data_IF_060993798497
#
_entry.id   IF_060993798497
#
_cell.length_a   1.000
_cell.length_b   1.000
_cell.length_c   1.000
_cell.angle_alpha   90.00
_cell.angle_beta   90.00
_cell.angle_gamma   90.00
#
_symmetry.space_group_name_H-M   'P 1'
#
loop_
_entity.id
_entity.type
_entity.pdbx_description
1 polymer ?
#
# COMPACT_ATOMS: atom_id res chain seq x y z
N UNK A 1 4.90 66.85 -43.77
CA UNK A 1 3.33 65.84 -43.74
C UNK A 1 3.52 64.54 -43.20
N UNK A 2 2.45 64.59 -42.00
CA UNK A 2 2.28 63.17 -41.29
C UNK A 2 2.93 61.62 -42.24
N UNK A 3 3.56 60.81 -41.57
CA UNK A 3 2.76 59.53 -40.90
C UNK A 3 3.32 58.72 -40.22
N UNK A 4 2.48 57.87 -38.93
CA UNK A 4 2.88 57.49 -38.03
C UNK A 4 3.42 56.01 -38.35
N UNK A 5 4.52 55.33 -37.54
CA UNK A 5 4.76 53.91 -37.81
C UNK A 5 4.25 53.63 -36.26
N UNK A 6 3.15 52.26 -36.81
CA UNK A 6 2.99 51.52 -35.40
C UNK A 6 3.87 50.60 -34.77
N UNK A 7 4.40 50.77 -33.99
CA UNK A 7 4.76 49.46 -32.92
C UNK A 7 3.66 48.63 -32.76
N UNK A 8 3.41 47.45 -33.21
CA UNK A 8 3.03 46.37 -32.26
C UNK A 8 3.77 45.81 -31.28
N UNK A 9 3.36 46.19 -30.01
CA UNK A 9 3.96 45.34 -28.55
C UNK A 9 3.31 44.16 -28.43
N UNK A 10 4.21 42.97 -28.68
CA UNK A 10 3.13 41.80 -28.65
C UNK A 10 3.70 41.59 -26.14
N UNK A 11 2.40 41.41 -25.68
CA UNK A 11 2.14 41.43 -24.55
C UNK A 11 1.95 39.96 -24.32
N UNK A 12 3.46 39.10 -23.83
CA UNK A 12 3.21 38.04 -23.65
C UNK A 12 2.55 38.07 -21.84
N UNK A 13 1.21 37.07 -21.95
CA UNK A 13 1.05 37.20 -20.54
C UNK A 13 1.43 35.96 -19.76
N UNK A 14 1.93 36.29 -19.05
CA UNK A 14 2.76 35.29 -18.32
C UNK A 14 1.35 35.26 -16.92
N UNK A 15 0.19 34.07 -16.98
CA UNK A 15 -0.56 33.70 -15.95
C UNK A 15 0.39 33.19 -14.68
N UNK A 16 0.58 33.95 -13.66
CA UNK A 16 0.67 33.54 -12.42
C UNK A 16 -0.22 33.19 -11.73
N UNK A 17 -0.04 31.90 -11.03
CA UNK A 17 -1.32 30.87 -10.66
C UNK A 17 -1.70 31.64 -9.04
N UNK A 18 -1.97 32.29 -8.83
CA UNK A 18 -2.65 33.26 -7.11
C UNK A 18 -2.88 31.79 -6.61
N UNK A 19 -2.36 31.38 -5.91
CA UNK A 19 -3.02 30.64 -4.51
C UNK A 19 -3.31 31.44 -3.19
N UNK A 20 -4.93 31.61 -4.04
CA UNK A 20 -6.14 32.04 -2.85
C UNK A 20 -5.77 31.20 -1.37
N UNK A 21 -4.84 31.36 -0.12
CA UNK A 21 -5.16 30.87 0.67
C UNK A 21 -6.21 31.15 1.73
N UNK A 22 -6.67 30.85 1.92
CA UNK A 22 -8.35 31.19 2.72
C UNK A 22 -8.15 30.24 4.14
N UNK A 23 -7.57 30.95 4.79
CA UNK A 23 -7.81 30.66 6.16
C UNK A 23 -8.83 30.76 6.80
N UNK A 24 -9.64 30.26 7.20
CA UNK A 24 -10.49 30.00 8.37
C UNK A 24 -10.33 29.72 9.98
N UNK A 25 -10.27 30.88 10.60
CA UNK A 25 -10.04 30.54 11.51
C UNK A 25 -11.63 30.84 12.76
N UNK A 26 -11.45 29.63 12.79
CA UNK A 26 -12.66 28.79 14.14
C UNK A 26 -12.26 29.57 15.22
N UNK A 27 -13.12 30.34 15.69
CA UNK A 27 -13.12 30.67 16.88
C UNK A 27 -13.79 29.15 18.07
N UNK A 28 -12.33 28.14 18.68
CA UNK A 28 -12.94 27.69 19.24
C UNK A 28 -13.00 27.87 20.93
N UNK A 29 -14.22 27.51 21.72
CA UNK A 29 -14.24 27.79 22.82
C UNK A 29 -13.41 26.96 23.72
N UNK A 30 -12.72 27.20 24.55
CA UNK A 30 -11.98 26.49 25.31
C UNK A 30 -13.04 25.58 26.40
N UNK A 31 -13.73 24.40 26.40
CA UNK A 31 -13.77 23.67 26.93
C UNK A 31 -12.62 22.85 27.39
N UNK A 32 -12.17 22.56 29.13
CA UNK A 32 -11.59 22.21 29.54
C UNK A 32 -11.59 20.39 29.56
N UNK A 33 -11.33 19.76 28.80
CA UNK A 33 -11.29 18.32 28.40
C UNK A 33 -10.01 18.28 28.06
N UNK A 34 -8.80 17.28 28.65
CA UNK A 34 -7.71 16.73 28.07
C UNK A 34 -7.92 16.33 26.96
N UNK A 35 -8.14 17.08 26.21
CA UNK A 35 -8.31 16.48 24.51
C UNK A 35 -7.20 16.59 23.85
N UNK A 36 -6.76 15.46 22.96
CA UNK A 36 -5.45 15.63 22.12
C UNK A 36 -5.88 17.26 20.92
N UNK A 37 -4.54 18.13 20.88
CA UNK A 37 -4.52 19.44 20.12
C UNK A 37 -4.59 18.32 18.51
N UNK A 38 -5.05 18.74 17.75
CA UNK A 38 -5.72 18.74 16.65
C UNK A 38 -5.47 19.75 15.30
N UNK A 39 -4.69 19.51 14.46
CA UNK A 39 -4.16 20.52 13.36
C UNK A 39 -4.47 19.97 11.84
N UNK A 40 -5.32 20.54 11.27
CA UNK A 40 -5.71 19.65 9.67
C UNK A 40 -4.63 20.72 8.29
N UNK A 41 -4.30 19.85 7.40
CA UNK A 41 -4.08 19.99 6.10
C UNK A 41 -4.96 19.71 4.94
N UNK A 42 -5.42 19.89 4.06
CA UNK A 42 -6.14 19.78 3.19
C UNK A 42 -5.45 20.87 1.66
N UNK A 43 -5.13 19.83 1.10
CA UNK A 43 -4.38 20.23 -0.35
C UNK A 43 -4.62 19.48 -1.27
N UNK A 44 -4.45 19.88 -2.77
CA UNK A 44 -4.71 18.91 -4.35
C UNK A 44 -3.72 19.52 -4.99
N UNK A 45 -2.97 18.22 -5.42
CA UNK A 45 -1.87 18.53 -6.17
C UNK A 45 -1.79 17.94 -7.41
N UNK A 46 -1.83 18.60 -8.67
CA UNK A 46 -2.06 17.95 -9.97
C UNK A 46 -0.43 17.25 -10.35
N UNK A 47 -1.30 15.85 -10.62
CA UNK A 47 -0.56 14.68 -11.03
C UNK A 47 -1.25 13.75 -12.30
N UNK A 48 0.01 13.77 -12.96
CA UNK A 48 -0.35 12.83 -14.19
C UNK A 48 -1.08 11.65 -13.88
N UNK A 49 -1.54 11.08 -14.52
CA UNK A 49 -2.40 9.82 -14.80
C UNK A 49 -1.87 8.63 -14.25
N UNK A 50 -1.05 8.78 -14.62
CA UNK A 50 0.27 7.32 -14.45
C UNK A 50 1.37 7.82 -13.37
N UNK A 51 1.30 8.64 -13.01
CA UNK A 51 2.20 9.87 -11.72
C UNK A 51 2.74 8.88 -10.64
N UNK A 52 3.78 9.06 -10.36
CA UNK A 52 4.09 8.14 -8.92
C UNK A 52 3.83 8.74 -7.63
N UNK A 53 3.53 8.71 -6.51
CA UNK A 53 3.38 8.43 -5.01
C UNK A 53 3.87 8.04 -4.26
N UNK A 54 4.68 8.66 -3.41
CA UNK A 54 5.57 8.12 -2.57
C UNK A 54 4.97 8.84 -1.19
N UNK A 55 5.31 7.92 -0.20
CA UNK A 55 4.47 8.66 1.11
C UNK A 55 5.33 7.38 2.40
N UNK A 56 5.98 8.21 2.95
CA UNK A 56 6.88 7.76 4.32
C UNK A 56 5.25 8.65 5.70
N UNK A 57 5.30 7.74 6.47
CA UNK A 57 4.45 7.87 7.56
C UNK A 57 5.24 7.17 8.92
N UNK A 58 5.41 7.79 9.80
CA UNK A 58 6.11 6.76 11.24
C UNK A 58 4.97 7.08 12.48
N UNK A 59 3.64 7.51 12.48
CA UNK A 59 2.87 7.02 13.38
C UNK A 59 1.56 7.78 12.54
N UNK A 60 0.36 6.42 12.57
CA UNK A 60 -1.27 7.13 12.07
C UNK A 60 -1.33 6.46 10.95
N UNK A 61 -2.59 6.33 10.71
CA UNK A 61 -3.20 5.45 9.71
C UNK A 61 -3.15 6.43 8.31
N UNK A 62 -3.15 5.85 7.34
CA UNK A 62 -3.00 5.95 6.25
C UNK A 62 -4.36 5.04 5.06
N UNK A 63 -5.24 6.33 4.81
CA UNK A 63 -5.72 5.73 3.94
C UNK A 63 -5.64 6.26 2.14
N UNK A 64 -6.09 5.10 1.37
CA UNK A 64 -5.41 6.05 0.12
C UNK A 64 -7.22 5.25 -0.96
N UNK A 65 -7.39 5.95 -1.81
CA UNK A 65 -8.48 5.35 -2.20
C UNK A 65 -8.29 6.41 -3.76
N UNK A 66 -8.75 5.76 -5.09
CA UNK A 66 -8.73 6.39 -6.18
C UNK A 66 -10.07 6.95 -6.50
N UNK A 67 -9.88 7.91 -7.76
CA UNK A 67 -10.71 8.41 -8.60
C UNK A 67 -10.37 8.62 -9.96
N UNK A 68 -11.31 8.64 -10.83
CA UNK A 68 -10.67 9.05 -12.03
C UNK A 68 -10.40 10.76 -12.57
N UNK A 69 -9.32 11.39 -11.88
CA UNK A 69 -8.84 13.01 -11.93
C UNK A 69 -7.63 12.52 -12.22
N UNK A 70 -6.72 13.73 -13.28
CA UNK A 70 -5.36 13.94 -12.60
C UNK A 70 -4.97 14.94 -11.73
N UNK A 71 -5.07 14.52 -10.46
CA UNK A 71 -4.62 15.18 -8.93
C UNK A 71 -4.62 14.29 -7.88
N UNK A 72 -3.95 14.51 -7.11
CA UNK A 72 -4.06 13.85 -5.98
C UNK A 72 -4.87 14.99 -4.62
N UNK A 73 -5.74 14.80 -4.10
CA UNK A 73 -5.90 15.08 -2.48
C UNK A 73 -5.13 14.22 -1.83
N UNK A 74 -4.41 15.36 -0.99
CA UNK A 74 -4.17 15.14 0.47
C UNK A 74 -4.80 15.67 1.36
N UNK A 75 -5.68 15.06 2.14
CA UNK A 75 -5.44 15.36 3.70
C UNK A 75 -5.11 15.11 4.93
N UNK A 76 -4.39 15.40 5.70
CA UNK A 76 -3.67 15.21 6.70
C UNK A 76 -4.42 15.71 8.06
N UNK A 77 -4.41 14.98 9.04
CA UNK A 77 -4.67 15.54 10.08
C UNK A 77 -3.80 14.85 11.20
N UNK A 78 -3.17 15.89 11.70
CA UNK A 78 -2.01 15.66 13.33
C UNK A 78 -3.01 15.66 14.45
N UNK A 79 -2.27 14.38 15.45
CA UNK A 79 -3.11 14.69 16.72
C UNK A 79 -1.73 14.61 17.62
N UNK A 80 -1.66 15.46 18.63
CA UNK A 80 -1.19 15.21 19.72
C UNK A 80 -1.21 15.53 21.24
N UNK A 81 -0.64 15.66 22.21
CA UNK A 81 -1.04 15.85 23.87
C UNK A 81 -0.54 17.30 23.76
N UNK A 82 0.58 17.70 23.21
CA UNK A 82 1.12 18.85 23.51
C UNK A 82 0.89 20.00 22.37
N UNK A 83 0.72 21.40 22.15
CA UNK A 83 1.31 22.13 21.14
C UNK A 83 3.04 21.96 20.67
N UNK A 84 3.87 21.67 21.60
CA UNK A 84 5.16 21.54 20.89
C UNK A 84 5.40 20.00 20.06
N UNK A 85 4.61 18.80 20.70
CA UNK A 85 4.73 17.52 19.57
C UNK A 85 4.07 17.63 18.62
N UNK A 86 2.67 18.56 18.28
CA UNK A 86 2.16 18.63 17.27
C UNK A 86 3.32 19.81 15.88
N UNK A 87 3.59 20.72 16.81
CA UNK A 87 5.03 21.46 15.76
C UNK A 87 5.87 20.89 15.45
N UNK A 88 6.54 19.60 16.11
CA UNK A 88 7.37 18.40 15.80
C UNK A 88 7.16 18.23 14.95
N UNK A 89 6.03 17.71 14.50
CA UNK A 89 5.42 16.36 13.51
C UNK A 89 5.13 17.78 12.15
N UNK A 90 6.50 17.28 10.93
CA UNK A 90 6.18 18.18 9.87
C UNK A 90 5.74 17.16 9.13
N UNK A 91 4.55 17.77 7.91
CA UNK A 91 4.21 17.36 6.80
C UNK A 91 5.44 18.21 5.69
N UNK A 92 6.26 17.45 4.89
CA UNK A 92 7.26 17.42 3.74
C UNK A 92 6.80 17.34 2.44
N UNK A 93 6.28 17.83 1.63
CA UNK A 93 5.68 17.58 -0.02
C UNK A 93 6.28 17.98 -0.66
N UNK A 94 6.73 17.38 -1.92
CA UNK A 94 7.57 17.56 -3.18
C UNK A 94 6.40 17.59 -4.01
N UNK A 95 6.22 18.36 -4.30
CA UNK A 95 5.31 17.67 -6.09
C UNK A 95 5.99 18.39 -7.31
N UNK A 96 5.73 17.47 -8.20
CA UNK A 96 5.72 17.59 -9.60
C UNK A 96 4.75 17.12 -10.61
N UNK A 97 5.01 17.55 -11.97
CA UNK A 97 3.37 16.88 -12.71
C UNK A 97 3.31 15.21 -13.03
N UNK A 98 4.64 15.03 -12.68
CA UNK A 98 4.82 13.24 -12.54
C UNK A 98 5.24 12.56 -11.74
N UNK A 99 5.07 13.21 -10.32
CA UNK A 99 5.32 12.73 -9.32
C UNK A 99 5.10 13.30 -7.69
N UNK A 100 4.44 12.42 -6.62
CA UNK A 100 3.78 13.75 -5.47
C UNK A 100 4.80 12.76 -4.53
N UNK A 101 5.77 13.26 -3.41
CA UNK A 101 6.32 12.68 -2.45
C UNK A 101 6.09 13.11 -1.12
N UNK A 102 5.42 12.40 -0.49
CA UNK A 102 4.67 13.09 0.76
C UNK A 102 5.87 12.54 2.00
N UNK A 103 6.28 13.33 2.88
CA UNK A 103 6.96 12.93 4.00
C UNK A 103 6.78 13.19 5.65
N UNK A 104 6.17 12.54 6.90
CA UNK A 104 6.51 12.84 7.56
C UNK A 104 7.83 12.90 8.45
N UNK A 105 8.18 14.13 9.26
CA UNK A 105 9.24 14.07 9.80
C UNK A 105 9.20 14.65 11.46
N UNK A 106 9.73 13.77 12.17
CA UNK A 106 10.08 14.45 13.47
C UNK A 106 11.46 14.88 13.92
N UNK A 107 11.71 16.01 13.52
CA UNK A 107 13.28 16.70 14.10
C UNK A 107 13.59 16.40 15.19
N UNK A 108 14.59 16.01 16.00
CA UNK A 108 15.27 16.01 16.87
C UNK A 108 15.62 14.63 17.37
N UNK A 109 15.04 13.53 16.82
CA UNK A 109 15.54 12.06 16.79
C UNK A 109 16.83 11.73 15.73
N UNK A 110 18.03 12.67 16.26
CA UNK A 110 19.44 12.60 16.44
C UNK A 110 19.39 11.33 17.75
N UNK A 111 19.66 9.88 17.08
CA UNK A 111 19.96 8.74 17.34
C UNK A 111 20.48 8.37 19.50
N UNK A 112 19.97 9.41 20.47
CA UNK A 112 19.38 8.95 20.97
C UNK A 112 18.97 8.38 22.27
N UNK A 113 18.23 7.06 21.20
CA UNK A 113 17.74 6.27 22.15
C UNK A 113 17.25 5.64 24.11
N UNK A 114 17.87 6.78 24.54
CA UNK A 114 18.05 6.67 25.71
C UNK A 114 17.33 7.43 26.81
N UNK A 115 16.84 8.54 25.90
CA UNK A 115 16.61 10.01 27.14
C UNK A 115 15.03 10.61 27.09
N UNK A 116 14.39 9.92 27.05
CA UNK A 116 13.03 10.10 27.70
C UNK A 116 11.94 9.10 27.91
N UNK A 117 11.14 9.27 29.05
CA UNK A 117 10.38 8.30 28.99
C UNK A 117 9.28 8.54 28.94
N UNK A 118 8.76 9.53 28.30
CA UNK A 118 7.84 10.13 28.18
C UNK A 118 7.51 10.55 26.25
N UNK A 119 7.54 10.02 25.90
CA UNK A 119 8.54 10.22 24.30
C UNK A 119 6.45 9.44 23.73
N UNK A 120 5.44 10.63 23.34
CA UNK A 120 4.32 10.01 22.55
C UNK A 120 4.16 10.96 21.58
N UNK A 121 5.13 10.83 20.42
CA UNK A 121 5.03 11.70 19.13
C UNK A 121 4.03 11.98 18.96
N UNK A 122 3.41 12.73 18.06
CA UNK A 122 2.11 13.41 16.95
C UNK A 122 1.78 11.98 16.04
N UNK A 123 0.58 11.57 16.26
CA UNK A 123 0.08 11.03 15.44
C UNK A 123 -0.03 11.64 14.00
N UNK A 124 0.21 11.68 13.03
CA UNK A 124 -0.94 11.87 11.52
C UNK A 124 -1.50 10.89 10.70
N UNK A 125 -2.73 11.31 10.62
CA UNK A 125 -3.58 10.09 9.55
C UNK A 125 -3.47 11.24 8.52
N UNK A 126 -3.39 10.22 7.54
CA UNK A 126 -3.35 10.73 5.85
C UNK A 126 -4.56 10.05 5.59
N UNK A 127 -4.88 10.82 4.79
CA UNK A 127 -6.53 10.54 3.31
C UNK A 127 -5.90 10.83 2.36
N UNK A 128 -5.49 9.65 1.40
CA UNK A 128 -5.61 10.13 -0.25
C UNK A 128 -6.03 9.73 -1.39
N UNK A 129 -7.08 10.47 -2.11
CA UNK A 129 -7.57 10.14 -3.47
C UNK A 129 -6.40 10.46 -4.23
N UNK A 130 -6.08 9.29 -5.22
CA UNK A 130 -5.35 9.69 -6.23
C UNK A 130 -5.61 8.89 -7.81
N UNK A 131 -5.09 9.63 -8.90
CA UNK A 131 -5.80 9.15 -10.24
C UNK A 131 -5.68 7.32 -9.88
N UNK A 132 -6.68 6.62 -11.01
CA UNK A 132 -6.86 5.57 -10.47
C UNK A 132 -5.48 4.62 -10.99
N UNK A 133 -5.06 5.59 -11.74
CA UNK A 133 -3.77 4.44 -12.40
C UNK A 133 -2.54 5.11 -11.90
N UNK A 134 -2.54 5.90 -11.20
CA UNK A 134 -1.13 6.12 -10.28
C UNK A 134 -0.16 5.14 -9.49
N UNK A 135 0.64 5.01 -9.52
CA UNK A 135 1.79 4.29 -9.65
C UNK A 135 2.04 4.59 -7.92
N UNK A 136 1.71 3.61 -6.78
CA UNK A 136 2.10 3.89 -5.70
C UNK A 136 3.49 3.19 -5.27
N UNK A 137 4.61 3.83 -5.56
CA UNK A 137 6.53 3.67 -5.77
C UNK A 137 6.50 2.79 -4.45
N UNK A 138 6.65 3.64 -3.60
CA UNK A 138 7.01 3.75 -2.29
C UNK A 138 5.97 4.34 -1.08
N UNK A 139 5.42 3.21 -0.43
CA UNK A 139 4.18 3.67 0.63
C UNK A 139 4.78 2.65 1.93
N UNK A 140 5.09 3.62 2.78
CA UNK A 140 6.20 3.01 4.11
C UNK A 140 4.90 3.81 5.15
N UNK A 141 4.47 2.84 6.22
CA UNK A 141 4.07 3.41 7.31
C UNK A 141 5.41 2.50 8.85
N UNK A 142 5.21 3.05 9.50
CA UNK A 142 5.83 2.25 10.78
C UNK A 142 4.75 2.19 12.00
N UNK A 143 4.15 2.77 12.28
CA UNK A 143 3.07 2.36 13.09
C UNK A 143 1.25 3.28 12.83
N UNK A 144 0.78 2.52 12.92
CA UNK A 144 -0.47 2.24 11.87
C UNK A 144 -1.67 1.31 10.92
N UNK A 145 -2.26 1.51 10.87
CA UNK A 145 -3.07 1.19 9.69
C UNK A 145 -2.66 1.46 8.20
N UNK A 146 -2.91 0.82 7.42
CA UNK A 146 -2.57 0.98 6.15
C UNK A 146 -3.66 0.33 5.25
N UNK A 147 -4.37 1.35 4.38
CA UNK A 147 -5.69 1.26 3.70
C UNK A 147 -5.64 1.27 2.71
N UNK A 148 -5.12 0.43 1.33
CA UNK A 148 -5.69 1.12 -0.31
C UNK A 148 -6.81 0.18 -0.72
N UNK A 149 -7.11 1.38 -1.57
CA UNK A 149 -8.12 0.27 -2.41
C UNK A 149 -8.59 0.93 -3.63
N UNK A 150 -9.02 0.13 -4.79
CA UNK A 150 -9.70 0.12 -5.85
C UNK A 150 -8.28 1.39 -6.85
N UNK A 151 -7.09 1.20 -6.70
CA UNK A 151 -5.88 1.33 -7.33
C UNK A 151 -5.40 0.13 -8.42
N UNK A 152 -5.90 0.71 -9.86
CA UNK A 152 -5.60 0.04 -10.87
C UNK A 152 -4.15 0.41 -11.54
N UNK A 153 -3.07 1.08 -10.90
CA UNK A 153 -1.53 1.22 -11.32
C UNK A 153 -0.81 0.31 -10.29
N UNK A 154 0.45 0.28 -10.49
CA UNK A 154 1.52 -0.51 -9.65
C UNK A 154 0.72 0.11 -8.36
N UNK A 155 1.32 -0.97 -7.26
CA UNK A 155 1.30 -0.48 -5.60
C UNK A 155 2.57 -1.56 -4.95
N UNK A 156 3.13 -0.67 -4.46
CA UNK A 156 4.45 -1.03 -3.42
C UNK A 156 4.20 -0.15 -1.96
N UNK A 157 3.69 -1.08 -1.17
CA UNK A 157 3.43 -0.55 0.53
C UNK A 157 4.09 -1.97 1.20
N UNK A 158 4.98 -1.16 2.56
CA UNK A 158 5.06 -1.83 3.69
C UNK A 158 4.62 -1.12 5.07
N UNK A 159 4.26 -2.11 5.58
CA UNK A 159 3.65 -1.72 7.17
C UNK A 159 4.78 -2.43 8.06
N UNK A 160 5.20 -1.64 9.08
CA UNK A 160 6.04 -2.42 10.10
C UNK A 160 5.31 -2.75 11.42
N UNK A 161 4.41 -1.74 12.32
CA UNK A 161 3.40 -2.56 13.14
C UNK A 161 2.05 -1.75 12.67
N UNK A 162 1.23 -2.79 12.64
CA UNK A 162 -0.35 -2.48 12.37
C UNK A 162 -0.97 -2.99 11.50
N UNK A 163 -2.07 -3.21 10.65
CA UNK A 163 -2.61 -3.77 9.69
C UNK A 163 -2.49 -3.50 8.44
N UNK A 164 -2.39 -4.04 7.28
CA UNK A 164 -1.87 -3.64 6.23
C UNK A 164 -3.46 -4.06 5.48
N UNK A 165 -4.40 -3.41 4.68
CA UNK A 165 -5.30 -3.74 3.69
C UNK A 165 -5.32 -3.64 2.42
N UNK A 166 -5.81 -3.99 1.77
CA UNK A 166 -5.68 -3.87 0.19
C UNK A 166 -6.84 -4.24 -0.33
N UNK A 167 -7.24 -3.59 -1.36
CA UNK A 167 -8.48 -4.11 -1.60
C UNK A 167 -8.89 -3.62 -3.20
N UNK A 168 -9.05 -4.53 -4.35
CA UNK A 168 -9.40 -4.49 -5.90
C UNK A 168 -8.18 -3.53 -6.35
N UNK A 169 -7.24 -4.20 -6.43
CA UNK A 169 -5.78 -3.79 -6.85
C UNK A 169 -5.59 -3.65 -8.38
N UNK A 170 -5.51 -3.27 -9.42
CA UNK A 170 -5.49 -3.60 -10.58
C UNK A 170 -3.94 -4.14 -10.85
N UNK A 171 -2.76 -3.19 -11.12
CA UNK A 171 -1.75 -3.46 -11.32
C UNK A 171 -0.90 -4.10 -10.33
N UNK A 172 0.47 -4.70 -10.61
CA UNK A 172 1.88 -5.32 -10.06
C UNK A 172 1.56 -4.84 -8.46
N UNK A 173 1.36 -6.10 -7.65
CA UNK A 173 1.32 -5.77 -6.41
C UNK A 173 2.24 -6.30 -5.70
N UNK A 174 3.24 -5.70 -4.80
CA UNK A 174 4.14 -6.00 -3.89
C UNK A 174 3.50 -5.48 -2.29
N UNK A 175 3.66 -5.84 -0.93
CA UNK A 175 2.93 -5.97 -0.32
C UNK A 175 3.40 -6.58 0.91
N UNK A 176 3.99 -5.80 1.53
CA UNK A 176 5.14 -6.23 2.89
C UNK A 176 4.92 -6.19 4.02
N UNK A 177 4.30 -6.64 5.42
CA UNK A 177 4.30 -6.17 6.63
C UNK A 177 5.48 -7.26 7.46
N UNK A 178 5.79 -6.41 8.54
CA UNK A 178 6.96 -7.01 9.61
C UNK A 178 5.68 -7.40 11.26
N UNK A 179 5.69 -6.83 11.13
CA UNK A 179 4.47 -7.36 12.83
C UNK A 179 3.06 -6.75 12.58
N UNK A 180 1.94 -7.96 12.13
CA UNK A 180 0.44 -7.45 12.37
C UNK A 180 -0.29 -8.29 11.05
N UNK A 181 -1.11 -7.99 10.38
CA UNK A 181 -2.24 -8.52 9.82
C UNK A 181 -2.19 -7.79 8.55
N UNK A 182 -1.67 -8.69 7.63
CA UNK A 182 -1.85 -8.36 5.92
C UNK A 182 -3.02 -8.75 5.19
N UNK A 183 -4.38 -8.62 4.82
CA UNK A 183 -5.45 -8.66 4.40
C UNK A 183 -5.37 -8.34 2.61
N UNK A 184 -5.65 -8.91 2.00
CA UNK A 184 -5.55 -8.51 0.86
C UNK A 184 -6.79 -9.28 -0.32
N UNK A 185 -7.79 -8.79 -0.50
CA UNK A 185 -8.83 -9.11 -1.41
C UNK A 185 -8.93 -8.38 -2.87
N UNK A 186 -9.44 -9.43 -3.59
CA UNK A 186 -9.31 -9.29 -4.99
C UNK A 186 -10.42 -9.15 -5.85
N UNK A 187 -11.46 -8.77 -6.65
CA UNK A 187 -12.83 -8.82 -7.01
C UNK A 187 -12.60 -9.67 -8.05
N UNK A 188 -11.12 -9.24 -9.02
CA UNK A 188 -10.66 -9.62 -9.60
C UNK A 188 -9.01 -9.71 -10.13
N UNK A 189 -8.50 -10.99 -9.92
CA UNK A 189 -7.28 -10.81 -10.39
C UNK A 189 -6.88 -10.24 -11.56
N UNK A 190 -5.40 -9.11 -11.23
CA UNK A 190 -4.66 -8.67 -12.19
C UNK A 190 -3.98 -9.47 -13.18
N UNK A 191 -3.48 -9.14 -14.50
CA UNK A 191 -2.63 -9.69 -15.15
C UNK A 191 -0.96 -9.69 -14.52
N UNK A 192 -0.64 -9.01 -13.76
CA UNK A 192 0.22 -9.04 -13.48
C UNK A 192 1.07 -9.18 -11.99
N UNK A 193 1.74 -9.72 -11.39
CA UNK A 193 2.21 -10.86 -10.36
C UNK A 193 1.77 -9.77 -9.23
N UNK A 194 1.42 -10.91 -8.40
CA UNK A 194 0.51 -10.53 -6.49
C UNK A 194 1.96 -11.19 -5.81
N UNK A 195 2.68 -10.38 -4.72
CA UNK A 195 3.36 -10.86 -4.05
C UNK A 195 3.15 -9.85 -2.65
N UNK A 196 2.72 -10.83 -1.56
CA UNK A 196 2.45 -10.43 -0.57
C UNK A 196 3.65 -11.08 0.61
N UNK A 197 4.17 -10.71 1.43
CA UNK A 197 5.06 -10.95 2.58
C UNK A 197 4.77 -10.44 3.87
N UNK A 198 4.44 -11.28 5.00
CA UNK A 198 4.49 -11.13 6.14
C UNK A 198 5.92 -11.24 6.80
N UNK A 199 6.40 -11.35 7.94
CA UNK A 199 7.26 -11.46 8.75
C UNK A 199 6.21 -12.13 10.69
N UNK A 200 5.83 -11.38 10.63
CA UNK A 200 5.08 -12.03 12.28
C UNK A 200 3.92 -12.23 11.96
N UNK A 201 2.78 -12.69 11.60
CA UNK A 201 1.23 -12.52 11.74
C UNK A 201 0.44 -13.24 11.02
N UNK A 202 -0.52 -12.74 10.48
CA UNK A 202 -1.27 -13.56 9.72
C UNK A 202 -1.27 -12.98 8.35
N UNK A 203 -1.61 -13.67 7.38
CA UNK A 203 -1.28 -13.20 5.81
C UNK A 203 -2.60 -13.73 5.19
N UNK A 204 -3.92 -13.14 4.73
CA UNK A 204 -5.25 -13.74 4.41
C UNK A 204 -4.96 -12.94 3.00
N UNK A 205 -5.30 -14.54 1.93
CA UNK A 205 -5.52 -13.16 0.19
C UNK A 205 -6.38 -14.00 0.00
N UNK A 206 -7.87 -12.95 -0.08
CA UNK A 206 -9.71 -13.47 -0.60
C UNK A 206 -9.41 -13.48 -2.40
N UNK A 207 -9.67 -14.69 -2.86
CA UNK A 207 -9.66 -14.23 -4.53
C UNK A 207 -11.10 -14.51 -4.77
N UNK A 208 -11.25 -14.49 -6.05
CA UNK A 208 -12.44 -14.79 -6.63
C UNK A 208 -12.62 -16.47 -6.77
N UNK A 209 -14.12 -17.07 -7.02
CA UNK A 209 -13.75 -18.27 -7.00
C UNK A 209 -13.54 -19.10 -8.28
N UNK A 210 -13.75 -18.13 -9.41
CA UNK A 210 -13.21 -18.77 -10.69
C UNK A 210 -11.90 -17.94 -10.89
N UNK A 211 -10.98 -18.14 -10.31
CA UNK A 211 -9.78 -17.41 -10.05
C UNK A 211 -8.60 -18.07 -11.50
N UNK A 212 -7.90 -17.44 -11.77
CA UNK A 212 -6.83 -18.02 -12.92
C UNK A 212 -6.03 -17.73 -12.42
N UNK A 213 -5.00 -18.81 -11.77
CA UNK A 213 -3.69 -18.58 -11.00
C UNK A 213 -2.53 -19.11 -10.77
N UNK A 214 -1.48 -19.03 -10.77
CA UNK A 214 -0.27 -20.16 -10.10
C UNK A 214 -0.05 -19.60 -8.92
N UNK A 215 -0.33 -20.49 -7.85
CA UNK A 215 -0.14 -20.13 -6.75
C UNK A 215 1.05 -20.48 -5.84
N UNK A 216 1.83 -20.21 -4.98
CA UNK A 216 2.85 -20.29 -4.38
C UNK A 216 2.34 -19.79 -2.97
N UNK A 217 3.00 -20.41 -2.11
CA UNK A 217 2.74 -20.10 -0.55
C UNK A 217 3.71 -20.91 -0.01
N UNK A 218 4.71 -20.22 1.21
CA UNK A 218 5.47 -20.70 1.91
C UNK A 218 5.38 -20.18 3.53
N UNK A 219 5.63 -21.42 4.37
CA UNK A 219 5.97 -20.46 5.65
C UNK A 219 7.14 -20.89 6.54
N UNK A 220 7.94 -20.75 7.26
CA UNK A 220 8.80 -21.09 8.07
C UNK A 220 8.34 -21.87 8.93
N UNK A 221 7.46 -20.98 9.86
CA UNK A 221 7.14 -21.87 11.58
C UNK A 221 5.71 -20.92 10.89
N UNK A 222 4.52 -21.54 11.17
CA UNK A 222 3.21 -21.70 11.20
C UNK A 222 2.45 -22.65 10.31
N UNK A 223 1.22 -22.18 9.57
CA UNK A 223 0.33 -23.27 9.26
C UNK A 223 -0.21 -22.20 7.17
N UNK A 224 -0.20 -23.15 6.61
CA UNK A 224 -1.02 -22.80 5.18
C UNK A 224 -2.80 -23.73 5.19
N UNK A 225 -3.16 -22.65 4.85
CA UNK A 225 -4.73 -23.24 4.45
C UNK A 225 -4.97 -22.75 3.35
N UNK A 226 -6.29 -23.05 2.68
CA UNK A 226 -6.72 -22.70 1.12
C UNK A 226 -8.13 -23.61 1.29
N UNK A 227 -9.55 -22.71 0.59
CA UNK A 227 -10.46 -23.35 0.34
C UNK A 227 -10.70 -23.56 -0.91
N UNK A 228 -9.37 -23.63 -1.45
CA UNK A 228 -9.47 -24.45 -3.40
C UNK A 228 -8.79 -25.74 -3.31
N UNK A 229 -8.41 -26.16 -2.50
CA UNK A 229 -8.07 -27.67 -2.57
C UNK A 229 -6.92 -27.84 -3.00
N UNK A 230 -5.30 -27.00 -2.99
CA UNK A 230 -4.97 -27.54 -3.15
C UNK A 230 -3.88 -28.02 -1.54
N UNK A 231 -2.86 -28.73 -2.37
CA UNK A 231 -2.60 -29.47 -1.08
C UNK A 231 -0.99 -28.62 -0.71
N UNK A 232 -1.25 -28.78 0.75
CA UNK A 232 -0.11 -27.89 1.35
C UNK A 232 1.01 -29.29 1.92
N UNK A 233 2.39 -29.37 1.28
CA UNK A 233 3.41 -29.90 1.94
C UNK A 233 4.18 -29.76 3.63
N UNK A 234 4.38 -30.55 3.90
CA UNK A 234 5.09 -30.48 5.11
C UNK A 234 6.57 -30.62 5.43
N UNK A 235 7.20 -30.10 5.10
CA UNK A 235 8.57 -30.32 5.34
C UNK A 235 9.11 -31.31 6.53
N UNK A 236 9.81 -32.15 6.52
CA UNK A 236 10.46 -33.11 7.26
C UNK A 236 10.89 -32.06 8.76
N UNK A 237 11.89 -31.43 8.30
CA UNK A 237 12.61 -30.50 9.56
C UNK A 237 11.67 -28.72 9.74
N UNK A 238 11.31 -28.02 8.74
CA UNK A 238 10.75 -26.65 9.16
C UNK A 238 9.83 -26.64 7.82
N UNK A 239 8.63 -26.11 8.23
CA UNK A 239 7.88 -25.35 7.61
C UNK A 239 6.75 -25.52 6.46
N UNK A 240 5.98 -25.12 5.83
CA UNK A 240 4.97 -25.60 4.58
C UNK A 240 5.07 -24.84 3.84
N UNK A 241 4.92 -25.47 2.30
CA UNK A 241 5.07 -24.94 1.27
C UNK A 241 3.18 -25.60 0.90
N UNK A 242 3.02 -24.59 -0.49
CA UNK A 242 1.76 -25.27 -1.69
C UNK A 242 2.45 -24.60 -2.93
N UNK A 243 2.28 -25.44 -3.77
CA UNK A 243 2.66 -24.70 -5.03
C UNK A 243 1.59 -25.55 -6.11
N UNK A 244 0.59 -24.75 -6.54
CA UNK A 244 -0.55 -25.40 -7.37
C UNK A 244 -0.95 -24.16 -8.53
N UNK A 245 -2.13 -24.77 -9.54
CA UNK A 245 -2.56 -23.76 -10.26
C UNK A 245 -4.11 -24.03 -10.28
N UNK A 246 -4.62 -23.03 -10.07
CA UNK A 246 -6.05 -22.77 -10.23
C UNK A 246 -6.54 -22.14 -11.85
N UNK A 247 -7.56 -22.92 -12.00
CA UNK A 247 -8.52 -22.62 -13.21
C UNK A 247 -7.60 -23.19 -14.57
N UNK A 248 -6.55 -23.67 -14.65
CA UNK A 248 -5.83 -23.75 -15.95
C UNK A 248 -4.18 -22.80 -15.92
N UNK A 249 -4.15 -22.00 -15.02
CA UNK A 249 -2.96 -21.01 -14.71
C UNK A 249 -3.46 -19.79 -15.37
N UNK A 250 -2.39 -18.38 -15.05
CA UNK A 250 -2.76 -17.18 -14.58
C UNK A 250 -1.60 -16.57 -14.54
N UNK A 251 -2.20 -15.54 -13.81
CA UNK A 251 -1.27 -14.38 -12.76
C UNK A 251 -0.54 -15.13 -11.92
N UNK A 252 0.50 -15.06 -11.91
CA UNK A 252 1.79 -15.59 -10.57
C UNK A 252 1.12 -14.96 -9.44
N UNK A 253 0.50 -15.76 -8.10
CA UNK A 253 0.40 -15.43 -6.59
C UNK A 253 1.49 -16.05 -5.89
N UNK A 254 2.20 -15.04 -4.93
CA UNK A 254 3.44 -15.55 -4.22
C UNK A 254 3.00 -14.68 -2.68
N UNK A 255 2.75 -16.01 -1.90
CA UNK A 255 2.91 -15.45 -0.27
C UNK A 255 4.06 -16.21 0.30
N UNK A 256 4.53 -15.31 0.90
CA UNK A 256 5.60 -15.79 1.89
C UNK A 256 5.54 -14.93 3.05
N UNK A 257 5.36 -16.00 4.38
CA UNK A 257 5.17 -15.79 5.80
C UNK A 257 6.49 -16.48 6.63
N UNK A 258 7.38 -15.83 7.23
CA UNK A 258 8.46 -16.39 8.53
C UNK A 258 7.63 -16.97 9.52
N UNK A 259 6.63 -16.20 10.40
CA UNK A 259 6.16 -16.58 11.98
C UNK A 259 4.64 -16.13 11.49
N UNK A 260 3.82 -17.54 11.58
CA UNK A 260 2.49 -17.34 11.45
C UNK A 260 1.37 -18.04 10.49
N UNK A 261 0.74 -17.31 10.39
CA UNK A 261 -0.69 -18.16 9.11
C UNK A 261 -0.78 -17.86 7.78
N UNK A 262 -0.70 -18.59 7.07
CA UNK A 262 -1.41 -17.95 5.31
C UNK A 262 -2.83 -18.65 5.48
N UNK A 263 -3.83 -17.57 5.08
CA UNK A 263 -4.86 -18.15 4.37
C UNK A 263 -5.27 -18.07 3.20
N UNK A 264 -5.50 -18.71 2.28
CA UNK A 264 -6.06 -18.34 1.20
C UNK A 264 -7.39 -18.67 0.70
N UNK A 265 -8.40 -17.69 1.04
CA UNK A 265 -10.00 -17.63 0.85
C UNK A 265 -10.81 -17.47 -0.84
N UNK A 266 -11.58 -18.41 -0.69
CA UNK A 266 -12.52 -18.05 -1.84
C UNK A 266 -13.59 -16.56 -1.67
N UNK A 267 -13.96 -16.03 -2.54
CA UNK A 267 -14.77 -14.67 -2.17
C UNK A 267 -16.02 -15.04 -2.09
N UNK A 268 -16.65 -16.77 -2.15
CA UNK A 268 -17.77 -16.83 -2.04
C UNK A 268 -18.99 -16.17 -2.73
N UNK A 269 -18.61 -15.78 -4.17
CA UNK A 269 -19.16 -14.76 -5.15
C UNK A 269 -20.68 -15.42 -5.88
N UNK A 270 -20.63 -16.31 -5.60
CA UNK A 270 -21.81 -17.39 -6.05
C UNK A 270 -20.98 -18.43 -7.15
N UNK A 271 -19.62 -17.77 -7.88
CA UNK A 271 -19.16 -18.29 -9.44
C UNK A 271 -19.17 -20.16 -8.55
N UNK A 272 -18.38 -20.68 -10.23
CA UNK A 272 -17.54 -22.04 -9.69
C UNK A 272 -16.49 -21.92 -9.28
N UNK A 273 -15.85 -22.68 -8.97
CA UNK A 273 -14.60 -22.64 -7.61
C UNK A 273 -13.76 -23.60 -8.82
N UNK A 274 -12.23 -22.74 -9.52
CA UNK A 274 -11.27 -22.75 -10.29
C UNK A 274 -10.83 -24.54 -9.87
N UNK A 275 -10.96 -25.33 -10.59
CA UNK A 275 -10.15 -26.34 -10.66
C UNK A 275 -8.37 -26.39 -9.98
N UNK A 276 -8.49 -27.11 -9.44
CA UNK A 276 -7.16 -27.13 -8.67
C UNK A 276 -6.29 -28.13 -9.26
N UNK A 277 -5.19 -27.80 -9.46
CA UNK A 277 -3.72 -29.15 -10.09
C UNK A 277 -2.71 -28.58 -9.20
N UNK A 278 -2.25 -29.34 -8.63
CA UNK A 278 -0.80 -29.44 -7.78
C UNK A 278 0.18 -29.93 -8.97
N UNK A 279 1.10 -28.73 -8.51
CA UNK A 279 2.42 -28.48 -9.34
C UNK A 279 3.67 -29.27 -9.05
N UNK A 280 3.46 -29.26 -7.58
CA UNK A 280 4.60 -30.24 -6.92
C UNK A 280 5.13 -31.75 -6.89
N UNK A 281 3.72 -31.98 -7.73
CA UNK A 281 3.75 -34.11 -8.35
C UNK A 281 4.37 -33.98 -9.19
N UNK A 282 4.56 -33.31 -10.13
CA UNK A 282 5.29 -33.30 -11.29
C UNK A 282 6.53 -33.01 -11.85
N UNK A 283 7.34 -32.21 -10.87
CA UNK A 283 8.79 -32.56 -10.18
C UNK A 283 9.38 -33.91 -10.10
N UNK A 284 8.80 -34.56 -9.51
CA UNK A 284 9.30 -35.84 -8.45
C UNK A 284 9.11 -37.14 -9.47
N UNK A 285 8.80 -36.08 -10.66
CA UNK A 285 8.36 -38.03 -11.64
C UNK A 285 9.59 -37.54 -12.70
N UNK A 286 9.97 -36.19 -13.23
CA UNK A 286 10.74 -36.21 -14.17
C UNK A 286 11.84 -36.54 -13.58
N UNK A 287 12.48 -35.92 -12.13
CA UNK A 287 13.74 -36.33 -11.64
C UNK A 287 13.94 -38.23 -11.51
N UNK A 288 12.69 -39.25 -11.25
CA UNK A 288 13.09 -40.33 -11.17
C UNK A 288 13.45 -41.06 -12.12
N UNK A 289 12.89 -40.44 -13.39
CA UNK A 289 13.43 -41.19 -14.79
C UNK A 289 14.59 -41.05 -15.24
N UNK A 290 15.71 -40.43 -14.72
CA UNK A 290 16.48 -40.11 -15.29
C UNK A 290 18.09 -40.93 -14.79
N UNK A 291 17.93 -41.72 -13.62
CA UNK A 291 18.55 -42.45 -13.18
C UNK A 291 18.09 -44.16 -13.15
N UNK A 292 17.37 -43.96 -14.12
CA UNK A 292 17.25 -45.52 -15.01
C UNK A 292 17.95 -45.83 -16.16
N UNK A 293 18.60 -45.19 -17.02
CA UNK A 293 18.71 -44.79 -18.30
C UNK A 293 20.55 -45.42 -18.08
N UNK A 294 21.37 -45.58 -16.90
CA UNK A 294 22.65 -45.63 -16.85
C UNK A 294 22.80 -46.89 -16.47
N UNK A 295 22.54 -48.28 -17.12
CA UNK A 295 23.60 -49.57 -16.97
C UNK A 295 23.57 -50.17 -17.98
#
# INVERSE_FOLDING_TARGET
MQQQSRLATRLGAALGAVSVLLFFAAAGHASDHQGKLTDEFHQVYPLSAEGRIDLENINGPVHITSWDRNEVKVDAVKRAWSKERLDEAKIDISSHPDSLSIRTEYPGRDNTFWNDRHDNPASVEYTLVVPRRARLDEIKLVNGSLDIQDVAGQVRASCVNGRLQARNLGGRTDLDTVNGELDASMSRLPSSPLELSAVNGTLRLTLPSDVRAEVEASTVSGSISNDFGLPVKHHQYVGHSLRGQLGGGGTRVKLSNVNGRIEIMHANDNRPMSPAKNLERERSRDDDDDDDAEI
#
